data_IF_017440817410
#
_entry.id   IF_017440817410
#
_cell.length_a   1.000
_cell.length_b   1.000
_cell.length_c   1.000
_cell.angle_alpha   90.00
_cell.angle_beta   90.00
_cell.angle_gamma   90.00
#
_symmetry.space_group_name_H-M   'P 1'
#
loop_
_entity.id
_entity.type
_entity.pdbx_description
1 polymer ?
#
# COMPACT_ATOMS: atom_id res chain seq x y z
N UNK A 1 8.40 15.12 14.25
CA UNK A 1 8.49 15.34 12.21
C UNK A 1 7.35 15.71 11.84
N UNK A 2 7.78 16.76 10.78
CA UNK A 2 6.01 17.19 9.94
C UNK A 2 5.45 15.58 9.11
N UNK A 3 4.27 15.75 9.41
CA UNK A 3 3.29 14.95 8.64
C UNK A 3 2.85 15.31 6.98
N UNK A 4 3.20 14.72 6.25
CA UNK A 4 2.80 14.58 4.75
C UNK A 4 1.34 13.92 4.20
N UNK A 5 0.66 14.71 3.78
CA UNK A 5 -0.44 13.72 2.87
C UNK A 5 -0.04 14.32 1.12
N UNK A 6 0.11 13.64 0.28
CA UNK A 6 0.17 13.77 -1.10
C UNK A 6 -1.10 12.96 -2.10
N UNK A 7 -1.55 13.92 -3.18
CA UNK A 7 -2.29 13.12 -3.72
C UNK A 7 -1.98 13.57 -5.44
N UNK A 8 -2.27 12.46 -6.10
CA UNK A 8 -1.40 13.10 -7.52
C UNK A 8 -2.49 12.44 -8.34
N UNK A 9 -2.94 12.96 -9.63
CA UNK A 9 -4.14 13.78 -10.13
C UNK A 9 -5.38 13.43 -9.97
N UNK A 10 -5.89 13.98 -8.71
CA UNK A 10 -6.94 13.84 -7.99
C UNK A 10 -7.31 15.96 -7.97
N UNK A 11 -8.41 16.24 -8.51
CA UNK A 11 -9.08 18.03 -8.45
C UNK A 11 -10.17 17.82 -7.12
N UNK A 12 -9.81 18.98 -6.66
CA UNK A 12 -10.68 19.30 -5.09
C UNK A 12 -10.58 18.84 -3.97
N UNK A 13 -9.30 18.20 -3.88
CA UNK A 13 -8.29 17.63 -2.72
C UNK A 13 -8.96 18.96 -1.70
N UNK A 14 -9.12 18.37 -0.36
CA UNK A 14 -8.47 19.07 0.62
C UNK A 14 -8.15 18.52 1.92
N UNK A 15 -7.37 19.04 2.45
CA UNK A 15 -6.96 18.12 3.86
C UNK A 15 -7.05 19.22 5.04
N UNK A 16 -6.86 18.73 6.06
CA UNK A 16 -6.97 19.35 7.82
C UNK A 16 -6.24 18.52 8.58
N UNK A 17 -5.32 19.13 9.58
CA UNK A 17 -5.05 18.57 10.81
C UNK A 17 -6.21 18.68 11.67
N UNK A 18 -6.80 17.09 12.14
CA UNK A 18 -7.87 17.01 12.82
C UNK A 18 -7.40 17.63 14.70
N UNK A 19 -6.23 18.00 14.98
CA UNK A 19 -5.30 18.23 16.19
C UNK A 19 -5.55 17.24 17.00
N UNK A 20 -6.40 15.84 16.81
CA UNK A 20 -6.58 14.68 17.89
C UNK A 20 -5.07 13.76 17.13
N UNK A 21 -4.73 13.46 18.87
CA UNK A 21 -3.64 12.52 18.61
C UNK A 21 -4.26 10.96 18.90
N UNK A 22 -5.12 10.55 20.28
CA UNK A 22 -5.42 9.64 20.45
C UNK A 22 -4.74 8.82 21.33
N UNK A 23 -3.62 9.35 21.86
CA UNK A 23 -2.21 8.85 23.01
C UNK A 23 -1.28 8.36 22.11
N UNK A 24 -1.16 9.23 20.80
CA UNK A 24 0.05 9.21 20.16
C UNK A 24 0.94 10.56 20.23
N UNK A 25 2.05 10.44 19.97
CA UNK A 25 2.87 11.37 19.59
C UNK A 25 3.01 12.52 18.51
N UNK A 26 1.83 12.00 17.85
CA UNK A 26 1.73 12.35 16.19
C UNK A 26 0.32 12.86 16.23
N UNK A 27 -0.78 13.89 15.62
CA UNK A 27 -1.60 14.31 14.97
C UNK A 27 -2.07 13.46 14.15
N UNK A 28 -3.62 13.67 13.67
CA UNK A 28 -4.11 12.90 13.06
C UNK A 28 -4.17 13.69 11.62
N UNK A 29 -3.80 13.50 10.48
CA UNK A 29 -4.63 14.07 9.23
C UNK A 29 -5.49 13.61 8.52
N UNK A 30 -6.63 14.37 7.98
CA UNK A 30 -7.45 14.09 6.87
C UNK A 30 -7.40 14.79 5.79
N UNK A 31 -7.38 13.96 4.85
CA UNK A 31 -7.77 14.51 3.80
C UNK A 31 -8.78 13.87 3.14
N UNK A 32 -9.29 14.50 2.52
CA UNK A 32 -10.78 14.36 1.21
C UNK A 32 -10.52 14.30 0.05
N UNK A 33 -10.74 13.66 -0.73
CA UNK A 33 -10.87 13.11 -2.18
C UNK A 33 -12.14 13.05 -2.70
N UNK A 34 -12.33 14.02 -3.59
CA UNK A 34 -13.39 14.17 -4.04
C UNK A 34 -13.56 12.96 -5.30
N UNK A 35 -14.70 11.91 -4.81
CA UNK A 35 -14.58 11.30 -6.47
C UNK A 35 -15.54 12.06 -7.70
N UNK A 36 -14.61 12.00 -8.50
CA UNK A 36 -15.56 12.50 -9.66
C UNK A 36 -16.11 11.29 -9.89
N UNK A 37 -17.53 11.49 -10.49
CA UNK A 37 -18.62 10.71 -11.23
C UNK A 37 -18.20 9.56 -12.13
N UNK A 38 -16.33 9.32 -12.27
CA UNK A 38 -16.20 8.17 -13.72
C UNK A 38 -16.30 7.07 -12.42
N UNK A 39 -17.46 6.24 -12.51
CA UNK A 39 -18.05 4.97 -12.71
C UNK A 39 -17.48 3.99 -13.10
N UNK A 40 -16.40 4.12 -14.04
CA UNK A 40 -15.73 3.69 -15.56
C UNK A 40 -13.91 3.72 -14.67
N UNK A 41 -13.73 3.62 -14.11
CA UNK A 41 -12.46 3.10 -13.32
C UNK A 41 -12.29 1.72 -13.74
N UNK A 42 -11.59 1.35 -14.58
CA UNK A 42 -11.76 -0.07 -15.30
C UNK A 42 -11.89 -1.29 -14.48
N UNK A 43 -12.82 -1.66 -14.94
CA UNK A 43 -13.09 -3.23 -14.00
C UNK A 43 -12.41 -4.18 -13.66
N UNK A 44 -10.87 -3.99 -14.43
CA UNK A 44 -9.67 -5.08 -14.25
C UNK A 44 -8.90 -4.33 -12.58
N UNK A 45 -10.22 -5.64 -11.55
CA UNK A 45 -10.54 -5.49 -10.23
C UNK A 45 -8.63 -6.59 -9.66
N UNK A 46 -7.84 -6.87 -10.32
CA UNK A 46 -7.02 -7.45 -10.08
C UNK A 46 -5.54 -6.57 -9.80
N UNK A 47 -5.17 -7.13 -8.64
CA UNK A 47 -4.12 -6.15 -8.21
C UNK A 47 -3.21 -7.17 -7.40
N UNK A 48 -1.69 -6.63 -7.40
CA UNK A 48 -0.77 -6.93 -6.77
C UNK A 48 -0.72 -7.13 -5.75
N UNK A 49 -0.95 -8.32 -5.14
CA UNK A 49 -0.71 -8.36 -3.40
C UNK A 49 0.78 -9.25 -3.04
N UNK A 50 1.53 -8.34 -2.21
CA UNK A 50 2.61 -8.97 -1.30
C UNK A 50 1.95 -10.24 -0.34
N UNK A 51 2.19 -11.11 -0.36
CA UNK A 51 2.08 -12.01 1.10
C UNK A 51 3.47 -12.00 1.40
N UNK A 52 3.12 -11.17 2.67
CA UNK A 52 3.82 -10.81 3.51
C UNK A 52 4.77 -11.92 4.51
N UNK A 53 3.84 -13.08 4.67
CA UNK A 53 4.14 -14.32 5.24
C UNK A 53 4.90 -15.35 4.86
N UNK A 54 4.18 -15.31 3.87
CA UNK A 54 4.85 -15.85 2.22
C UNK A 54 6.13 -15.59 1.92
N UNK A 55 6.44 -14.43 1.71
CA UNK A 55 7.58 -13.47 1.42
C UNK A 55 9.13 -13.65 2.93
N UNK A 56 8.69 -13.68 4.23
CA UNK A 56 9.55 -13.98 5.51
C UNK A 56 9.59 -15.30 5.24
N UNK A 57 8.75 -16.16 5.27
CA UNK A 57 9.06 -17.43 5.02
C UNK A 57 10.10 -17.96 3.89
N UNK A 58 9.99 -17.43 2.67
CA UNK A 58 11.08 -18.03 1.90
C UNK A 58 12.01 -16.82 2.17
N UNK A 59 12.49 -15.75 2.96
CA UNK A 59 13.92 -15.25 3.43
C UNK A 59 14.37 -16.06 4.57
N UNK A 60 13.51 -16.92 5.28
CA UNK A 60 14.06 -17.61 6.49
C UNK A 60 14.65 -18.74 5.90
N UNK A 61 14.05 -19.85 4.93
CA UNK A 61 14.69 -21.17 3.92
C UNK A 61 15.92 -20.67 3.23
N UNK A 62 16.17 -18.95 2.78
CA UNK A 62 16.94 -19.17 1.88
C UNK A 62 18.38 -18.40 2.82
N UNK A 63 18.39 -19.04 4.14
CA UNK A 63 19.46 -18.01 4.63
C UNK A 63 20.84 -17.79 4.23
N UNK A 64 20.70 -17.02 3.91
CA UNK A 64 21.81 -16.15 3.17
C UNK A 64 23.21 -15.44 3.79
N UNK A 65 24.74 -16.40 3.36
CA UNK A 65 25.37 -15.88 4.35
C UNK A 65 25.71 -14.49 4.09
N UNK A 66 26.52 -13.40 5.23
CA UNK A 66 26.84 -12.40 4.91
C UNK A 66 27.33 -11.54 3.88
N UNK A 67 26.07 -10.82 3.33
CA UNK A 67 26.40 -10.62 2.24
C UNK A 67 27.16 -9.64 1.84
N UNK A 68 28.30 -9.78 1.26
CA UNK A 68 29.58 -9.49 0.62
C UNK A 68 29.31 -8.09 -0.47
N UNK A 69 28.39 -8.51 -0.84
CA UNK A 69 27.65 -7.35 -2.23
C UNK A 69 26.24 -7.05 -1.77
N UNK A 70 25.97 -5.49 -1.94
CA UNK A 70 24.83 -4.95 -1.71
C UNK A 70 23.93 -4.89 -2.95
N UNK A 71 24.55 -5.28 -4.01
CA UNK A 71 22.91 -5.11 -5.14
C UNK A 71 23.12 -6.45 -5.26
N UNK A 72 23.16 -7.66 -4.74
CA UNK A 72 22.83 -8.72 -5.34
C UNK A 72 22.01 -9.01 -4.24
N UNK A 73 22.36 -8.52 -2.77
CA UNK A 73 21.43 -8.80 -1.77
C UNK A 73 19.91 -7.78 -2.00
N UNK A 74 19.99 -6.34 -2.69
CA UNK A 74 18.71 -5.87 -3.38
C UNK A 74 17.63 -6.51 -4.32
N UNK A 75 18.74 -6.98 -5.37
CA UNK A 75 17.87 -8.49 -6.21
C UNK A 75 17.53 -9.60 -5.71
N UNK A 76 17.77 -10.48 -4.44
CA UNK A 76 17.69 -11.22 -4.09
C UNK A 76 16.15 -10.64 -3.35
N UNK A 77 16.22 -9.92 -2.52
CA UNK A 77 15.05 -9.12 -1.61
C UNK A 77 13.93 -8.85 -2.97
N UNK A 78 13.97 -8.20 -3.59
CA UNK A 78 12.95 -8.14 -5.13
C UNK A 78 12.60 -9.47 -5.70
N UNK A 79 13.27 -10.44 -5.64
CA UNK A 79 13.14 -11.81 -6.35
C UNK A 79 12.11 -12.39 -5.15
N UNK A 80 12.21 -12.30 -4.04
CA UNK A 80 11.65 -12.89 -3.18
C UNK A 80 10.02 -12.19 -2.97
N UNK A 81 10.42 -11.14 -3.23
CA UNK A 81 8.89 -10.42 -3.18
C UNK A 81 8.54 -10.66 -3.94
N UNK A 82 8.48 -10.62 -5.60
CA UNK A 82 8.33 -11.20 -6.28
C UNK A 82 7.56 -12.41 -6.25
N UNK A 83 8.53 -13.50 -5.96
CA UNK A 83 7.49 -15.08 -5.68
C UNK A 83 6.51 -14.92 -4.73
N UNK A 84 6.51 -14.12 -4.05
CA UNK A 84 5.31 -13.73 -2.37
C UNK A 84 4.39 -12.97 -3.52
N UNK A 85 4.27 -12.22 -4.47
CA UNK A 85 3.34 -11.18 -5.12
C UNK A 85 2.25 -12.66 -5.69
N UNK A 86 1.11 -12.15 -4.94
CA UNK A 86 0.00 -12.60 -6.13
C UNK A 86 -1.17 -11.69 -6.75
N UNK A 87 -1.68 -12.57 -7.55
CA UNK A 87 -3.23 -11.31 -8.19
C UNK A 87 -3.82 -11.67 -7.43
N UNK A 88 -5.22 -10.59 -7.01
CA UNK A 88 -6.11 -10.54 -6.12
C UNK A 88 -6.86 -10.23 -7.13
N UNK A 89 -7.92 -10.65 -7.39
CA UNK A 89 -9.34 -10.04 -7.54
C UNK A 89 -10.17 -9.69 -6.20
N UNK A 90 -10.45 -7.88 -6.89
CA UNK A 90 -10.85 -7.32 -5.57
C UNK A 90 -12.43 -7.14 -6.39
N UNK A 91 -13.01 -8.06 -6.01
CA UNK A 91 -14.70 -7.90 -6.05
C UNK A 91 -15.43 -7.44 -4.68
N UNK A 92 -15.19 -6.06 -4.81
CA UNK A 92 -16.23 -5.43 -3.86
C UNK A 92 -16.92 -4.36 -4.58
N UNK A 93 -18.48 -4.22 -4.82
CA UNK A 93 -19.38 -3.63 -5.51
C UNK A 93 -19.54 -2.59 -3.99
N UNK A 94 -18.47 -1.26 -4.48
CA UNK A 94 -18.39 -0.64 -3.19
C UNK A 94 -20.30 0.28 -2.66
N UNK A 95 -21.16 -0.45 -3.98
CA UNK A 95 -22.21 0.75 -3.42
C UNK A 95 -23.19 0.00 -2.58
N UNK A 96 -22.64 -1.00 -1.74
CA UNK A 96 -23.33 -1.20 -0.41
C UNK A 96 -23.12 -0.77 1.29
N UNK A 97 -22.50 0.46 1.05
CA UNK A 97 -21.81 0.56 2.60
C UNK A 97 -23.06 2.31 2.22
N UNK A 98 -23.73 2.41 1.55
CA UNK A 98 -24.71 3.53 1.79
C UNK A 98 -26.35 3.17 1.88
N UNK A 99 -26.34 1.73 2.18
CA UNK A 99 -27.86 1.81 1.84
C UNK A 99 -28.39 1.64 3.65
#
# INVERSE_FOLDING_TARGET
MPDLTMTENALGVTWHNTVDDLGSDHRILVTTIPRENDATQSSNKTKRLVDWDKFREIRRQSASPPTSNIKSWCENVISSARQATQEVQMDFPIDRLYS
#
